data_IF_933743242235
#
_entry.id   IF_933743242235
#
_cell.length_a   1.000
_cell.length_b   1.000
_cell.length_c   1.000
_cell.angle_alpha   90.00
_cell.angle_beta   90.00
_cell.angle_gamma   90.00
#
_symmetry.space_group_name_H-M   'P 1'
#
loop_
_entity.id
_entity.type
_entity.pdbx_description
1 polymer ?
#
# COMPACT_ATOMS: atom_id res chain seq x y z
N UNK A 1 18.99 22.53 -27.01
CA UNK A 1 19.43 20.81 -26.57
C UNK A 1 18.48 20.51 -25.02
N UNK A 2 17.99 19.82 -25.33
CA UNK A 2 16.50 19.95 -24.30
C UNK A 2 17.32 18.90 -22.99
N UNK A 3 17.50 20.03 -22.09
CA UNK A 3 17.44 19.28 -20.74
C UNK A 3 16.16 18.49 -20.46
N UNK A 4 15.93 17.07 -20.24
CA UNK A 4 14.82 16.14 -20.32
C UNK A 4 15.25 15.97 -18.81
N UNK A 5 14.43 17.14 -18.09
CA UNK A 5 14.18 16.82 -16.46
C UNK A 5 14.05 15.20 -16.12
N UNK A 6 15.03 15.05 -15.66
CA UNK A 6 15.09 13.66 -15.05
C UNK A 6 14.33 13.81 -13.69
N UNK A 7 13.14 14.12 -13.51
CA UNK A 7 12.50 14.10 -12.00
C UNK A 7 12.37 12.80 -11.55
N UNK A 8 13.29 11.98 -10.61
CA UNK A 8 13.28 10.47 -10.07
C UNK A 8 12.14 11.47 -9.15
N UNK A 9 11.18 11.03 -9.40
CA UNK A 9 9.60 10.33 -8.73
C UNK A 9 10.24 9.42 -7.54
N UNK A 10 10.13 9.99 -5.93
CA UNK A 10 10.35 9.06 -5.08
C UNK A 10 8.57 8.68 -4.46
N UNK A 11 8.77 7.74 -4.75
CA UNK A 11 7.46 6.62 -4.25
C UNK A 11 7.59 6.24 -3.05
N UNK A 12 6.53 6.16 -2.14
CA UNK A 12 6.81 5.31 -0.79
C UNK A 12 6.59 3.73 -0.94
N UNK A 13 7.35 2.74 -0.82
CA UNK A 13 7.83 1.26 -0.86
C UNK A 13 6.33 0.88 -0.40
N UNK A 14 5.13 1.48 0.00
CA UNK A 14 4.37 1.29 0.95
C UNK A 14 2.99 1.40 -0.66
N UNK A 15 3.36 2.45 -0.70
CA UNK A 15 2.12 3.19 -1.67
C UNK A 15 2.33 2.14 -3.30
N UNK A 16 3.85 1.59 -3.75
CA UNK A 16 4.25 0.67 -4.66
C UNK A 16 3.66 -0.87 -4.16
N UNK A 17 3.77 -0.97 -2.88
CA UNK A 17 2.94 -2.16 -1.89
C UNK A 17 1.31 -2.25 -2.78
N UNK A 18 0.94 -1.34 -2.15
CA UNK A 18 -0.61 -1.31 -2.15
C UNK A 18 -1.10 -0.62 -3.77
N UNK A 19 -0.78 0.24 -4.86
CA UNK A 19 -0.87 0.48 -6.34
C UNK A 19 -0.30 0.02 -6.95
N UNK A 20 0.79 -0.87 -6.72
CA UNK A 20 1.85 -2.00 -7.63
C UNK A 20 0.72 -3.35 -8.43
N UNK A 21 1.06 -4.09 -8.89
CA UNK A 21 0.96 -5.42 -9.32
C UNK A 21 0.64 -7.15 -8.18
N UNK A 22 0.80 -7.84 -8.87
CA UNK A 22 0.45 -8.60 -7.93
C UNK A 22 1.69 -9.56 -6.70
N UNK A 23 0.59 -9.21 -5.58
CA UNK A 23 1.77 -9.34 -4.08
C UNK A 23 2.12 -10.71 -4.19
N UNK A 24 3.74 -11.42 -4.11
CA UNK A 24 4.22 -12.72 -3.46
C UNK A 24 4.96 -12.33 -2.81
N UNK A 25 4.83 -13.59 -1.37
CA UNK A 25 5.70 -13.38 -0.30
C UNK A 25 6.41 -14.68 -0.99
N UNK A 26 7.96 -14.60 -0.16
CA UNK A 26 8.78 -15.40 -0.54
C UNK A 26 10.05 -15.43 1.16
N UNK A 27 10.15 -16.72 1.39
CA UNK A 27 10.98 -17.06 2.73
C UNK A 27 12.11 -17.53 2.16
N UNK A 28 12.89 -16.74 2.82
CA UNK A 28 14.98 -17.31 2.66
C UNK A 28 15.12 -16.99 3.86
N UNK A 29 15.45 -18.85 4.42
CA UNK A 29 16.38 -18.88 5.60
C UNK A 29 15.17 -18.35 6.55
N UNK A 30 15.54 -17.12 7.10
CA UNK A 30 14.52 -16.35 8.38
C UNK A 30 14.82 -14.74 8.20
N UNK A 31 14.63 -14.72 6.21
CA UNK A 31 14.14 -13.84 6.27
C UNK A 31 12.70 -13.28 5.66
N UNK A 32 11.93 -12.50 5.37
CA UNK A 32 10.33 -12.68 4.81
C UNK A 32 10.54 -11.25 3.80
N UNK A 33 10.74 -11.64 2.29
CA UNK A 33 10.76 -10.74 1.20
C UNK A 33 9.14 -10.82 1.12
N UNK A 34 8.71 -9.77 0.63
CA UNK A 34 7.44 -9.34 0.01
C UNK A 34 7.39 -8.61 -1.29
N UNK A 35 6.84 -9.12 -2.53
CA UNK A 35 7.08 -8.82 -3.72
C UNK A 35 6.09 -8.39 -4.69
N UNK A 36 6.56 -7.29 -5.31
CA UNK A 36 5.66 -6.36 -6.23
C UNK A 36 5.79 -6.51 -7.75
N UNK A 37 4.98 -7.75 -8.66
CA UNK A 37 5.06 -7.44 -9.96
C UNK A 37 6.59 -9.00 -10.22
N UNK A 38 7.12 -9.23 -9.43
CA UNK A 38 8.02 -10.15 -9.31
C UNK A 38 9.67 -9.58 -9.53
N UNK A 39 9.87 -7.87 -9.87
CA UNK A 39 10.57 -7.32 -9.86
C UNK A 39 10.32 -6.41 -8.77
N UNK A 40 9.89 -5.93 -8.22
CA UNK A 40 10.08 -4.60 -7.21
C UNK A 40 10.22 -5.76 -5.45
N UNK A 41 10.59 -5.81 -5.07
CA UNK A 41 11.10 -6.41 -3.27
C UNK A 41 11.42 -5.59 -2.10
N UNK A 42 10.35 -6.03 -1.29
CA UNK A 42 10.91 -5.01 0.14
C UNK A 42 11.24 -6.35 0.58
N UNK A 43 12.08 -5.94 1.93
CA UNK A 43 12.30 -6.72 3.02
C UNK A 43 10.64 -6.49 4.23
N UNK A 44 10.19 -7.36 4.35
CA UNK A 44 8.68 -6.99 4.96
C UNK A 44 8.34 -8.57 5.62
N UNK A 45 7.89 -8.06 6.66
CA UNK A 45 6.82 -9.71 7.36
C UNK A 45 5.27 -10.14 6.21
N UNK A 46 5.57 -10.95 6.89
CA UNK A 46 4.29 -12.09 5.58
C UNK A 46 3.03 -11.21 5.95
N UNK A 47 2.65 -10.81 7.15
CA UNK A 47 1.50 -10.15 7.43
C UNK A 47 1.53 -8.68 7.49
N UNK A 48 2.82 -8.22 6.70
CA UNK A 48 1.87 -6.76 5.86
C UNK A 48 1.67 -7.20 4.78
N UNK A 49 2.01 -8.07 4.08
CA UNK A 49 1.47 -8.20 2.49
C UNK A 49 0.07 -8.91 2.63
N UNK A 50 -0.70 -9.60 3.81
CA UNK A 50 -1.76 -10.15 3.99
C UNK A 50 -2.54 -8.71 4.08
N UNK A 51 -2.23 -7.79 5.28
CA UNK A 51 -2.98 -6.76 5.66
C UNK A 51 -3.18 -5.76 4.16
N UNK A 52 -2.20 -5.92 3.06
CA UNK A 52 -2.15 -4.80 2.01
C UNK A 52 -3.53 -5.55 1.02
N UNK A 53 -3.43 -7.12 1.13
CA UNK A 53 -4.52 -8.00 0.43
C UNK A 53 -5.65 -7.80 0.53
N UNK A 54 -5.96 -7.55 1.78
CA UNK A 54 -7.02 -7.81 2.44
C UNK A 54 -7.79 -6.13 2.12
N UNK A 55 -6.91 -5.05 2.62
CA UNK A 55 -7.58 -3.87 2.13
C UNK A 55 -7.54 -3.71 0.85
N UNK A 56 -6.80 -4.12 -0.60
CA UNK A 56 -7.16 -3.94 -1.82
C UNK A 56 -8.66 -4.55 -1.91
N UNK A 57 -8.96 -5.81 -1.20
CA UNK A 57 -10.20 -5.93 -1.58
C UNK A 57 -11.36 -5.61 -1.55
N UNK A 58 -11.13 -4.80 0.24
CA UNK A 58 -11.79 -4.05 0.94
C UNK A 58 -12.23 -2.12 0.15
N UNK A 59 -10.98 -2.00 -0.30
CA UNK A 59 -11.12 -1.04 -1.68
C UNK A 59 -11.95 -1.24 -2.45
N UNK A 60 -11.74 -2.13 -3.49
CA UNK A 60 -12.75 -3.03 -4.61
C UNK A 60 -14.18 -2.94 -4.20
N UNK A 61 -14.40 -3.46 -3.02
CA UNK A 61 -15.59 -3.58 -2.95
C UNK A 61 -16.49 -1.71 -2.49
N UNK A 62 -15.50 -1.31 -2.05
CA UNK A 62 -16.07 0.14 -1.96
C UNK A 62 -16.14 0.52 -3.04
N UNK A 63 -15.46 0.44 -3.98
CA UNK A 63 -15.52 1.20 -5.48
C UNK A 63 -16.72 0.24 -6.15
N UNK A 64 -16.75 -0.89 -6.20
CA UNK A 64 -18.33 -1.52 -6.43
C UNK A 64 -19.38 -1.09 -6.07
N UNK A 65 -19.39 -0.32 -5.04
CA UNK A 65 -20.39 0.31 -4.24
C UNK A 65 -20.68 1.56 -4.74
N UNK A 66 -19.39 2.14 -4.87
CA UNK A 66 -19.70 3.39 -5.59
C UNK A 66 -20.10 3.95 -7.31
N UNK A 67 -20.14 2.66 -7.67
CA UNK A 67 -20.42 2.44 -9.24
C UNK A 67 -21.28 2.34 -8.96
N UNK A 68 -22.18 1.56 -8.17
CA UNK A 68 -23.82 1.32 -8.02
C UNK A 68 -24.56 2.53 -7.51
N UNK A 69 -23.58 3.62 -6.94
CA UNK A 69 -24.81 4.41 -6.07
C UNK A 69 -23.28 5.07 -5.79
N UNK A 70 -23.56 6.13 -6.30
CA UNK A 70 -22.47 7.31 -6.32
C UNK A 70 -22.62 8.40 -5.43
N UNK A 71 -21.79 8.51 -4.64
CA UNK A 71 -22.00 9.27 -3.67
C UNK A 71 -20.81 9.89 -2.66
N UNK A 72 -20.92 10.91 -2.29
CA UNK A 72 -19.27 11.18 -1.40
C UNK A 72 -18.88 10.66 -0.25
N UNK A 73 -17.77 10.19 0.04
CA UNK A 73 -17.14 9.82 1.36
C UNK A 73 -17.59 10.65 2.25
N UNK A 74 -18.52 9.90 3.39
CA UNK A 74 -19.10 10.80 4.66
C UNK A 74 -17.45 10.81 5.63
N UNK A 75 -16.39 11.37 5.66
CA UNK A 75 -15.45 11.32 6.33
C UNK A 75 -15.55 11.63 8.11
N UNK A 76 -16.80 12.29 8.14
CA UNK A 76 -17.51 12.51 9.98
C UNK A 76 -17.88 11.50 10.19
N UNK A 77 -17.71 10.49 9.96
CA UNK A 77 -18.61 9.35 10.60
C UNK A 77 -17.48 8.43 10.42
N UNK A 78 -16.60 8.25 11.13
CA UNK A 78 -15.60 7.73 11.58
C UNK A 78 -16.02 6.13 11.75
N UNK A 79 -16.83 5.27 12.52
CA UNK A 79 -17.53 4.40 12.76
C UNK A 79 -17.92 3.59 11.21
N UNK A 80 -18.40 4.42 10.50
CA UNK A 80 -18.43 3.88 9.23
C UNK A 80 -16.94 3.21 8.30
N UNK A 81 -17.94 1.51 8.13
CA UNK A 81 -16.85 0.85 7.47
C UNK A 81 -15.88 1.60 5.92
N UNK A 82 -16.55 2.54 5.31
CA UNK A 82 -16.17 3.20 4.53
C UNK A 82 -14.64 3.85 4.83
N UNK A 83 -14.96 4.73 6.31
CA UNK A 83 -14.07 5.87 6.24
C UNK A 83 -12.92 4.90 7.54
N UNK A 84 -12.79 3.41 8.02
CA UNK A 84 -12.20 2.78 8.63
C UNK A 84 -11.56 2.26 7.25
N UNK A 85 -11.90 1.55 6.64
CA UNK A 85 -10.83 0.98 5.43
C UNK A 85 -10.46 2.25 4.84
N UNK A 86 -10.59 3.62 4.24
CA UNK A 86 -9.80 4.71 3.32
C UNK A 86 -8.94 5.32 4.51
N UNK A 87 -9.02 5.10 6.25
CA UNK A 87 -7.83 5.44 6.93
C UNK A 87 -7.14 4.84 6.92
N UNK A 88 -7.70 3.33 7.09
CA UNK A 88 -6.60 2.46 7.49
C UNK A 88 -4.81 2.71 6.05
N UNK A 89 -5.79 2.94 4.75
CA UNK A 89 -5.01 3.10 3.58
C UNK A 89 -4.10 4.38 3.97
N UNK A 90 -4.35 5.54 4.14
CA UNK A 90 -4.27 6.48 4.45
C UNK A 90 -3.00 5.77 5.20
N UNK A 91 -2.92 5.85 6.77
CA UNK A 91 -2.15 5.22 7.19
C UNK A 91 -0.93 4.65 6.81
N UNK A 92 -1.24 3.75 5.70
CA UNK A 92 -0.70 2.39 5.21
C UNK A 92 0.52 3.18 4.37
N UNK A 93 -0.13 4.24 3.91
CA UNK A 93 0.51 5.20 2.81
C UNK A 93 1.80 6.43 3.70
N UNK A 94 1.20 7.15 4.48
CA UNK A 94 1.41 7.76 5.55
C UNK A 94 2.76 7.33 6.21
N UNK A 95 2.44 5.96 6.34
CA UNK A 95 3.83 5.17 7.19
C UNK A 95 5.45 5.08 6.53
N UNK A 96 6.29 6.15 7.23
CA UNK A 96 7.55 5.96 6.93
C UNK A 96 8.25 5.06 7.53
N UNK A 97 9.23 4.65 6.30
CA UNK A 97 10.13 3.41 6.73
C UNK A 97 10.96 4.10 7.77
N UNK A 98 10.93 3.50 8.91
CA UNK A 98 12.06 3.97 9.97
C UNK A 98 13.69 3.35 8.83
N UNK A 99 14.66 4.00 8.61
CA UNK A 99 15.28 3.27 7.61
C UNK A 99 15.80 2.21 9.44
N UNK A 100 15.93 1.51 9.03
CA UNK A 100 16.63 0.23 9.89
C UNK A 100 18.09 0.63 10.13
N UNK A 101 18.65 1.43 10.27
CA UNK A 101 20.01 1.58 10.63
C UNK A 101 20.47 2.99 11.34
N UNK A 102 20.57 2.87 12.49
CA UNK A 102 21.22 3.25 13.46
C UNK A 102 21.25 2.99 14.65
N UNK A 103 21.74 1.27 15.02
CA UNK A 103 22.38 0.93 16.19
C UNK A 103 23.62 0.80 16.75
N UNK A 104 24.22 2.10 16.53
CA UNK A 104 25.59 2.30 17.08
C UNK A 104 25.48 2.00 18.64
#
# INVERSE_FOLDING_TARGET
>A
MSTHDNKIIYLSPFSLLFFGGDISIQRDQDQETVTVDVWIMFQSPAHTAHLVKDLREELDVLLEEKIKSPHPVVWNDRGSKNCAVLSAIIDLLTTEETPAGDRQ
#
